data_IF_086145728722
#
_entry.id   IF_086145728722
#
_cell.length_a   1.000
_cell.length_b   1.000
_cell.length_c   1.000
_cell.angle_alpha   90.00
_cell.angle_beta   90.00
_cell.angle_gamma   90.00
#
_symmetry.space_group_name_H-M   'P 1'
#
loop_
_entity.id
_entity.type
_entity.pdbx_description
1 polymer ?
#
# COMPACT_ATOMS: atom_id res chain seq x y z
N UNK A 1 35.53 -43.51 -30.54
CA UNK A 1 35.05 -43.05 -29.27
C UNK A 1 33.46 -41.79 -30.02
N UNK A 2 32.62 -42.30 -29.01
CA UNK A 2 31.17 -41.97 -28.99
C UNK A 2 31.20 -41.11 -28.07
N UNK A 3 31.44 -39.96 -27.84
CA UNK A 3 31.31 -38.78 -27.12
C UNK A 3 29.84 -39.06 -26.50
N UNK A 4 29.59 -38.78 -25.19
CA UNK A 4 28.31 -39.30 -25.18
C UNK A 4 27.55 -37.52 -24.71
N UNK A 5 26.62 -36.79 -25.33
CA UNK A 5 26.15 -35.82 -25.17
C UNK A 5 24.84 -35.73 -24.51
N UNK A 6 24.63 -36.83 -23.49
CA UNK A 6 23.80 -37.07 -22.36
C UNK A 6 23.61 -36.23 -21.34
N UNK A 7 24.74 -35.07 -21.50
CA UNK A 7 25.13 -34.94 -20.36
C UNK A 7 24.59 -33.41 -20.01
N UNK A 8 24.46 -32.24 -21.45
CA UNK A 8 24.19 -31.11 -21.59
C UNK A 8 22.50 -30.74 -21.93
N UNK A 9 22.06 -31.56 -21.86
CA UNK A 9 20.86 -31.74 -22.13
C UNK A 9 19.45 -31.17 -20.53
N UNK A 10 20.28 -32.14 -19.79
CA UNK A 10 20.09 -32.43 -18.32
C UNK A 10 20.29 -30.97 -17.24
N UNK A 11 20.93 -30.13 -18.11
CA UNK A 11 21.86 -28.80 -17.04
C UNK A 11 21.07 -27.73 -17.43
N UNK A 12 20.96 -27.86 -19.03
CA UNK A 12 19.50 -26.86 -19.81
C UNK A 12 18.26 -26.78 -19.02
N UNK A 13 18.02 -28.15 -18.82
CA UNK A 13 16.43 -28.39 -18.42
C UNK A 13 16.49 -27.76 -16.63
N UNK A 14 17.58 -28.02 -15.79
CA UNK A 14 17.38 -27.67 -14.75
C UNK A 14 17.78 -26.08 -14.50
N UNK A 15 18.26 -25.35 -15.51
CA UNK A 15 18.43 -23.98 -15.94
C UNK A 15 17.08 -23.15 -15.90
N UNK A 16 16.07 -24.05 -16.65
CA UNK A 16 15.11 -23.24 -17.41
C UNK A 16 13.91 -23.15 -16.55
N UNK A 17 14.15 -24.69 -15.56
CA UNK A 17 13.25 -24.79 -14.38
C UNK A 17 13.56 -23.51 -13.26
N UNK A 18 14.55 -23.36 -13.13
CA UNK A 18 15.50 -22.40 -12.30
C UNK A 18 14.44 -21.37 -12.53
N UNK A 19 14.88 -20.55 -13.19
CA UNK A 19 14.46 -19.56 -14.19
C UNK A 19 12.98 -19.24 -13.85
N UNK A 20 11.88 -20.49 -14.55
CA UNK A 20 10.91 -20.70 -14.49
C UNK A 20 10.41 -19.93 -12.56
N UNK A 21 11.40 -21.12 -12.13
CA UNK A 21 10.30 -20.88 -10.58
C UNK A 21 10.85 -19.22 -9.99
N UNK A 22 12.01 -18.94 -10.22
CA UNK A 22 12.04 -17.27 -9.72
C UNK A 22 10.88 -16.37 -10.35
N UNK A 23 10.91 -16.88 -11.79
CA UNK A 23 9.65 -16.11 -12.18
C UNK A 23 8.60 -16.08 -12.15
N UNK A 24 8.42 -17.27 -11.28
CA UNK A 24 6.80 -17.74 -10.39
C UNK A 24 6.81 -17.16 -9.19
N UNK A 25 8.21 -17.41 -8.78
CA UNK A 25 8.55 -16.86 -7.06
C UNK A 25 8.03 -14.96 -7.25
N UNK A 26 8.85 -14.17 -8.18
CA UNK A 26 8.65 -12.95 -8.37
C UNK A 26 7.04 -12.73 -8.58
N UNK A 27 6.53 -13.17 -9.27
CA UNK A 27 5.21 -12.72 -9.89
C UNK A 27 3.98 -12.89 -8.34
N UNK A 28 4.32 -14.31 -8.08
CA UNK A 28 3.64 -14.68 -6.41
C UNK A 28 3.70 -13.62 -5.77
N UNK A 29 5.62 -12.76 -5.28
CA UNK A 29 5.40 -12.39 -4.32
C UNK A 29 4.95 -10.80 -4.41
N UNK A 30 4.92 -10.22 -5.55
CA UNK A 30 4.01 -9.22 -6.33
C UNK A 30 3.18 -9.03 -6.32
N UNK A 31 2.30 -10.05 -6.48
CA UNK A 31 0.85 -9.91 -6.82
C UNK A 31 -0.27 -9.95 -5.35
N UNK A 32 0.88 -11.05 -4.49
CA UNK A 32 0.39 -12.07 -3.07
C UNK A 32 0.87 -10.97 -2.14
N UNK A 33 2.35 -10.73 -1.96
CA UNK A 33 2.76 -10.79 -0.73
C UNK A 33 3.04 -9.21 -1.21
N UNK A 34 3.06 -8.10 -1.73
CA UNK A 34 3.55 -7.15 -1.77
C UNK A 34 2.47 -6.19 -1.74
N UNK A 35 1.98 -5.59 -0.67
CA UNK A 35 1.21 -4.42 -0.44
C UNK A 35 1.72 -3.29 -0.05
N UNK A 36 1.74 -2.52 -1.30
CA UNK A 36 1.91 -1.37 -0.88
C UNK A 36 1.95 0.03 0.26
N UNK A 37 0.75 -0.33 1.55
CA UNK A 37 0.24 -0.10 2.15
C UNK A 37 -0.31 -0.99 3.04
N UNK A 38 0.24 -1.81 3.61
CA UNK A 38 -0.35 -2.76 4.87
C UNK A 38 -0.86 -1.66 6.12
N UNK A 39 -1.85 -2.46 6.71
CA UNK A 39 -2.32 -2.19 7.64
C UNK A 39 -1.30 -1.82 8.96
N UNK A 40 -0.29 -2.36 9.08
CA UNK A 40 0.55 -1.95 9.85
C UNK A 40 1.08 -0.33 9.57
N UNK A 41 2.16 -0.31 8.38
CA UNK A 41 2.49 1.28 7.76
C UNK A 41 1.70 2.15 8.02
N UNK A 42 -0.09 1.83 7.77
CA UNK A 42 -0.98 2.81 7.97
C UNK A 42 -1.93 2.95 9.28
N UNK A 43 -1.58 2.51 10.02
CA UNK A 43 -1.14 2.26 12.09
C UNK A 43 -0.32 3.44 12.18
N UNK A 44 0.89 3.16 11.61
CA UNK A 44 2.00 4.15 11.72
C UNK A 44 1.92 5.59 11.64
N UNK A 45 1.59 5.89 10.49
CA UNK A 45 1.23 6.98 9.58
C UNK A 45 0.30 7.80 10.33
N UNK A 46 -1.38 7.11 10.42
CA UNK A 46 -2.21 7.77 10.79
C UNK A 46 -2.50 7.78 12.62
N UNK A 47 -1.84 6.64 13.25
CA UNK A 47 -2.08 6.24 14.55
C UNK A 47 -3.02 5.65 14.93
N UNK A 48 -4.60 5.46 13.50
CA UNK A 48 -4.97 3.85 14.25
C UNK A 48 -4.66 2.59 13.39
N UNK A 49 -5.31 1.71 13.85
CA UNK A 49 -5.53 0.62 13.70
C UNK A 49 -6.57 0.07 12.47
N UNK A 50 -6.45 0.16 11.14
CA UNK A 50 -7.14 -0.32 10.21
C UNK A 50 -7.47 -1.83 10.45
N UNK A 51 -8.90 -2.37 10.46
CA UNK A 51 -8.33 -3.79 9.56
C UNK A 51 -7.86 -4.13 8.66
N UNK A 52 -7.59 -5.73 8.45
CA UNK A 52 -7.25 -6.16 6.91
C UNK A 52 -8.32 -5.77 6.16
N UNK A 53 -7.48 -5.51 5.40
CA UNK A 53 -8.67 -4.87 3.84
C UNK A 53 -7.54 -6.30 2.48
N UNK A 54 -8.37 -5.80 0.98
CA UNK A 54 -7.75 -6.69 0.18
C UNK A 54 -8.23 -5.04 -0.57
N UNK A 55 -7.19 -4.85 -2.19
CA UNK A 55 -7.64 -3.96 -3.22
C UNK A 55 -8.38 -4.63 -4.01
N UNK A 56 -9.93 -4.00 -4.41
CA UNK A 56 -10.78 -4.39 -5.24
C UNK A 56 -10.93 -3.46 -6.58
N UNK A 57 -10.05 -2.31 -6.54
CA UNK A 57 -9.75 -1.58 -7.43
C UNK A 57 -8.84 -0.50 -7.64
N UNK A 58 -7.48 -0.21 -8.75
CA UNK A 58 -6.67 0.35 -8.90
C UNK A 58 -6.54 1.25 -9.28
N UNK A 59 -6.67 2.28 -9.80
CA UNK A 59 -6.86 3.33 -10.49
C UNK A 59 -4.88 4.21 -10.74
N UNK A 60 -3.94 3.50 -11.21
CA UNK A 60 -2.86 4.32 -11.60
C UNK A 60 -2.70 5.39 -12.25
N UNK A 61 -2.26 6.36 -11.69
CA UNK A 61 -2.44 8.11 -12.11
C UNK A 61 -0.88 7.88 -13.23
N UNK A 62 -1.25 8.86 -14.24
CA UNK A 62 -0.37 9.15 -15.33
C UNK A 62 0.97 9.34 -14.89
N UNK A 63 2.13 8.32 -14.79
CA UNK A 63 3.37 8.59 -14.41
C UNK A 63 4.06 10.02 -15.70
N UNK A 64 4.49 11.40 -15.11
CA UNK A 64 5.04 12.26 -15.63
C UNK A 64 6.63 12.00 -16.05
N UNK A 65 6.87 12.17 -16.41
CA UNK A 65 8.76 12.09 -16.94
C UNK A 65 9.49 13.28 -15.47
N UNK A 66 8.89 13.98 -14.54
CA UNK A 66 9.37 14.45 -13.52
C UNK A 66 9.44 13.36 -12.18
N UNK A 67 8.76 12.10 -12.54
CA UNK A 67 8.47 11.33 -11.52
C UNK A 67 6.70 11.17 -10.81
N UNK A 68 6.02 12.60 -11.04
CA UNK A 68 4.88 12.91 -10.59
C UNK A 68 4.21 11.23 -10.60
N UNK A 69 3.25 11.19 -9.88
CA UNK A 69 1.83 10.50 -9.96
C UNK A 69 1.56 10.26 -8.60
N UNK A 70 -0.12 9.96 -9.13
CA UNK A 70 -1.34 9.92 -7.64
C UNK A 70 -1.79 8.33 -8.14
N UNK A 71 -2.20 7.53 -7.37
CA UNK A 71 -2.31 6.56 -7.29
C UNK A 71 -3.56 6.05 -6.23
N UNK A 72 -4.81 5.46 -7.04
CA UNK A 72 -5.76 5.54 -6.35
C UNK A 72 -6.16 4.00 -5.82
N UNK A 73 -6.41 3.50 -4.95
CA UNK A 73 -6.71 2.23 -4.31
C UNK A 73 -8.42 2.24 -3.40
N UNK A 74 -9.22 1.51 -4.34
CA UNK A 74 -10.44 1.30 -3.48
C UNK A 74 -10.15 -0.15 -2.68
N UNK A 75 -10.90 -0.01 -1.60
CA UNK A 75 -10.50 -0.77 -0.80
C UNK A 75 -11.97 -1.49 0.16
N UNK A 76 -11.65 -2.78 0.23
CA UNK A 76 -12.68 -3.50 1.10
C UNK A 76 -12.06 -4.71 2.07
N UNK A 77 -12.30 -3.85 3.66
CA UNK A 77 -12.20 -4.35 4.79
C UNK A 77 -13.14 -5.54 4.81
N UNK A 78 -12.11 -6.54 5.48
CA UNK A 78 -12.23 -8.20 6.18
C UNK A 78 -13.56 -8.13 6.73
N UNK A 79 -13.35 -7.50 7.80
CA UNK A 79 -14.28 -6.23 8.50
C UNK A 79 -15.06 -5.29 8.77
N UNK A 80 -16.07 -4.70 8.95
CA UNK A 80 -16.77 -3.55 9.25
C UNK A 80 -15.54 -2.71 9.85
N UNK A 81 -14.89 -1.50 9.66
CA UNK A 81 -14.34 -0.79 11.01
C UNK A 81 -15.42 -0.32 12.47
N UNK A 82 -14.53 -0.88 13.77
CA UNK A 82 -14.93 -1.06 14.92
C UNK A 82 -15.79 0.49 15.25
N UNK A 83 -16.54 0.65 15.66
CA UNK A 83 -16.65 1.77 16.45
C UNK A 83 -15.97 2.85 16.98
N UNK A 84 -14.88 1.83 18.16
CA UNK A 84 -13.80 2.15 18.60
C UNK A 84 -13.03 2.60 18.18
N UNK A 85 -12.58 2.32 16.17
CA UNK A 85 -12.01 3.06 15.61
C UNK A 85 -12.34 4.41 15.59
N UNK A 86 -13.53 4.75 15.44
CA UNK A 86 -14.04 6.12 15.22
C UNK A 86 -14.11 6.93 16.25
N UNK A 87 -14.27 6.52 17.21
CA UNK A 87 -13.93 7.05 18.32
C UNK A 87 -12.86 7.45 19.00
N UNK A 88 -11.74 6.87 18.27
CA UNK A 88 -10.54 7.30 18.82
C UNK A 88 -10.28 8.39 18.14
N UNK A 89 -10.65 8.37 16.52
CA UNK A 89 -10.42 9.58 15.67
C UNK A 89 -10.97 10.65 15.58
N UNK A 90 -12.57 10.21 16.50
CA UNK A 90 -13.25 11.55 17.56
C UNK A 90 -12.08 12.27 18.69
N UNK A 91 -11.86 11.96 19.15
CA UNK A 91 -10.91 12.23 20.07
C UNK A 91 -9.56 12.57 19.48
N UNK A 92 -8.84 12.52 17.89
CA UNK A 92 -7.83 12.85 18.28
C UNK A 92 -8.32 14.36 17.21
N UNK A 93 -9.55 14.26 16.55
CA UNK A 93 -10.14 15.77 16.36
C UNK A 93 -10.62 16.52 17.03
N UNK A 94 -11.06 16.29 18.33
CA UNK A 94 -11.28 16.91 19.57
C UNK A 94 -9.40 17.44 20.22
N UNK A 95 -8.52 16.76 20.62
CA UNK A 95 -7.46 17.03 20.57
C UNK A 95 -7.01 17.89 19.42
N UNK A 96 -7.58 18.63 18.68
CA UNK A 96 -6.75 19.53 17.41
C UNK A 96 -6.18 18.40 16.34
N UNK A 97 -5.76 17.39 16.10
CA UNK A 97 -5.43 16.84 15.06
C UNK A 97 -5.78 17.34 13.69
N UNK A 98 -5.05 18.10 12.80
CA UNK A 98 -5.70 19.04 11.94
C UNK A 98 -5.40 17.87 10.83
N UNK A 99 -4.80 16.71 11.15
CA UNK A 99 -4.24 15.82 9.31
C UNK A 99 -6.21 15.19 9.35
N UNK A 100 -6.62 14.95 10.20
CA UNK A 100 -8.15 14.33 10.64
C UNK A 100 -9.28 15.24 9.62
N UNK A 101 -10.33 14.73 9.27
CA UNK A 101 -11.34 15.75 8.69
C UNK A 101 -12.32 14.61 9.05
N UNK A 102 -13.82 15.01 9.31
CA UNK A 102 -14.51 14.43 9.26
C UNK A 102 -16.09 15.11 8.66
N UNK A 103 -16.54 14.58 7.52
CA UNK A 103 -17.49 14.80 6.85
C UNK A 103 -18.82 14.29 6.89
N UNK A 104 -20.10 14.42 7.86
CA UNK A 104 -20.59 13.11 8.15
C UNK A 104 -20.45 12.32 8.91
N UNK A 105 -20.90 10.57 8.76
CA UNK A 105 -19.94 9.27 8.65
C UNK A 105 -18.56 9.43 8.03
N UNK A 106 -18.03 10.14 7.42
CA UNK A 106 -17.20 9.74 6.42
C UNK A 106 -15.36 10.46 7.08
N UNK A 107 -14.42 9.75 7.56
CA UNK A 107 -12.96 10.16 8.36
C UNK A 107 -12.28 10.44 7.26
N UNK A 108 -11.59 11.16 6.55
CA UNK A 108 -10.14 11.39 5.98
C UNK A 108 -9.27 12.04 6.61
N UNK A 109 -8.17 11.12 6.42
CA UNK A 109 -6.26 11.27 6.65
C UNK A 109 -5.93 11.76 5.95
N UNK A 110 -5.10 13.02 5.75
CA UNK A 110 -4.17 13.43 4.64
C UNK A 110 -2.81 13.91 5.42
N UNK A 111 -1.54 13.56 4.36
CA UNK A 111 -0.63 13.81 5.20
C UNK A 111 0.40 14.25 3.68
N UNK A 112 1.42 15.10 3.86
CA UNK A 112 2.53 15.10 3.04
C UNK A 112 3.82 15.00 3.88
N UNK A 113 4.70 14.53 3.18
CA UNK A 113 5.92 14.55 3.55
C UNK A 113 7.16 14.95 2.51
N UNK A 114 8.12 14.76 3.26
CA UNK A 114 9.55 15.61 2.23
C UNK A 114 9.78 16.98 1.93
N UNK A 115 10.55 17.09 1.39
CA UNK A 115 10.49 18.99 0.95
C UNK A 115 10.81 19.48 2.29
N UNK A 116 11.42 19.34 3.32
CA UNK A 116 11.79 19.54 4.07
C UNK A 116 10.27 19.84 5.58
N UNK A 117 9.26 18.94 5.01
CA UNK A 117 8.54 18.49 5.82
C UNK A 117 9.12 16.98 6.66
N UNK A 118 8.43 17.05 8.21
CA UNK A 118 9.15 15.48 8.68
C UNK A 118 8.24 14.50 8.30
N UNK A 119 9.11 13.67 7.99
CA UNK A 119 8.12 11.96 7.58
C UNK A 119 7.43 11.53 8.63
N UNK A 120 6.68 10.74 8.85
CA UNK A 120 6.26 9.79 9.41
C UNK A 120 7.20 8.74 9.68
N UNK A 121 7.31 8.30 10.90
CA UNK A 121 8.46 6.80 11.01
C UNK A 121 8.49 6.12 10.55
N UNK A 122 9.61 5.77 9.65
CA UNK A 122 9.84 4.75 9.36
C UNK A 122 9.19 4.67 7.49
N UNK A 123 9.38 6.53 7.54
CA UNK A 123 8.93 6.73 5.77
C UNK A 123 9.98 7.48 5.59
N UNK A 124 10.38 7.32 4.36
CA UNK A 124 11.67 8.22 3.25
C UNK A 124 11.44 9.85 3.48
N UNK A 125 12.29 10.86 3.74
CA UNK A 125 12.26 12.09 3.18
C UNK A 125 12.72 12.55 1.81
N UNK A 126 13.53 11.51 1.38
CA UNK A 126 13.71 11.95 -0.06
C UNK A 126 13.11 12.48 -1.08
N UNK A 127 11.89 12.01 -0.79
CA UNK A 127 10.61 12.31 -1.99
C UNK A 127 9.54 12.88 -1.14
N UNK A 128 8.88 14.07 -1.86
CA UNK A 128 7.65 14.68 -1.82
C UNK A 128 6.45 13.32 -1.96
N UNK A 129 6.42 13.25 -0.83
CA UNK A 129 4.69 11.72 -0.89
C UNK A 129 3.92 12.59 -0.07
N UNK A 130 2.58 11.89 -0.66
CA UNK A 130 0.87 12.69 -0.08
C UNK A 130 0.78 11.11 0.03
N UNK A 131 -0.07 10.64 1.03
CA UNK A 131 -1.08 9.94 1.53
C UNK A 131 -2.12 10.35 2.12
N UNK A 132 -3.26 9.73 1.87
CA UNK A 132 -4.65 9.88 2.54
C UNK A 132 -5.67 8.42 2.10
N UNK A 133 -6.17 8.20 3.45
CA UNK A 133 -7.50 7.54 3.15
C UNK A 133 -8.30 7.99 4.17
N UNK A 134 -9.55 7.27 3.20
CA UNK A 134 -10.63 7.98 3.23
C UNK A 134 -12.16 6.25 3.71
N UNK A 135 -12.21 7.05 5.20
CA UNK A 135 -13.21 5.51 5.33
C UNK A 135 -14.11 6.32 6.09
N UNK A 136 -15.48 5.32 5.72
CA UNK A 136 -17.17 5.55 6.52
C UNK A 136 -17.57 4.97 7.28
N UNK A 137 -18.20 5.43 8.51
CA UNK A 137 -18.68 4.25 9.85
C UNK A 137 -19.48 3.76 8.99
N UNK A 138 -19.73 2.40 9.63
CA UNK A 138 -20.81 1.56 8.97
C UNK A 138 -20.36 0.96 7.71
N UNK A 139 -19.25 1.23 6.72
CA UNK A 139 -19.17 0.82 5.40
C UNK A 139 -17.66 -0.29 5.65
N UNK A 140 -17.61 -1.22 4.73
CA UNK A 140 -16.61 -2.09 4.87
C UNK A 140 -15.20 -1.30 3.54
N UNK A 141 -16.05 -0.67 2.52
CA UNK A 141 -14.91 -0.17 1.50
C UNK A 141 -14.46 1.31 2.15
N UNK A 142 -13.12 1.43 1.53
CA UNK A 142 -12.65 2.77 1.78
C UNK A 142 -11.60 2.94 0.74
N UNK A 143 -10.87 4.20 0.61
CA UNK A 143 -10.41 4.39 -0.06
C UNK A 143 -8.93 5.03 0.19
N UNK A 144 -7.72 4.48 -0.49
CA UNK A 144 -6.45 4.97 -0.34
C UNK A 144 -5.80 6.05 -1.78
N UNK A 145 -5.69 7.10 -1.24
CA UNK A 145 -4.74 7.97 -2.41
C UNK A 145 -3.35 7.90 -1.72
N UNK A 146 -2.11 7.63 -2.48
CA UNK A 146 -1.22 8.33 -2.40
C UNK A 146 -0.35 8.35 -3.48
N UNK A 147 0.69 9.37 -3.72
CA UNK A 147 1.49 10.04 -4.58
C UNK A 147 2.63 10.39 -3.84
N UNK A 148 3.81 11.20 -5.53
CA UNK A 148 4.98 11.73 -5.14
C UNK A 148 4.97 12.68 -6.54
N UNK A 149 5.67 13.80 -6.27
CA UNK A 149 6.01 14.59 -6.86
C UNK A 149 7.63 15.22 -6.87
#
# INVERSE_FOLDING_TARGET
MKQSTKGCCGCLVIFFVGIFLVFIGSYVYHEWIWEEWPPARIERITGIKVPKYKVIKMDEGERHFTGDYEDKFEIEFQTIPSDELFDKIDEMLASGNTKWQKEGETYKFSIIWGNGLPAPEGESENMDTFFSITITKGKKNGEITSGAW
#
